data_IF_446640764875
#
_entry.id   IF_446640764875
#
_cell.length_a   1.000
_cell.length_b   1.000
_cell.length_c   1.000
_cell.angle_alpha   90.00
_cell.angle_beta   90.00
_cell.angle_gamma   90.00
#
_symmetry.space_group_name_H-M   'P 1'
#
loop_
_entity.id
_entity.type
_entity.pdbx_description
1 polymer ?
#
# COMPACT_ATOMS: atom_id res chain seq x y z
N UNK A 1 27.89 26.11 -11.55
CA UNK A 1 27.20 25.08 -10.31
C UNK A 1 26.52 23.58 -11.30
N UNK A 2 27.00 22.50 -10.54
CA UNK A 2 27.44 21.71 -11.71
C UNK A 2 26.14 20.38 -11.70
N UNK A 3 25.42 20.10 -12.73
CA UNK A 3 24.14 19.14 -11.88
C UNK A 3 24.44 18.36 -11.70
N UNK A 4 25.05 17.70 -11.63
CA UNK A 4 25.45 16.33 -11.03
C UNK A 4 25.68 16.47 -9.74
N UNK A 5 26.37 17.22 -9.00
CA UNK A 5 26.54 17.60 -7.53
C UNK A 5 25.02 17.38 -6.66
N UNK A 6 24.06 18.24 -7.05
CA UNK A 6 22.88 18.18 -6.72
C UNK A 6 21.96 16.69 -6.71
N UNK A 7 22.01 15.95 -7.66
CA UNK A 7 21.61 14.83 -7.88
C UNK A 7 22.08 13.77 -6.89
N UNK A 8 23.28 13.91 -6.57
CA UNK A 8 23.96 13.26 -5.53
C UNK A 8 23.68 13.48 -4.44
N UNK A 9 23.83 14.61 -3.91
CA UNK A 9 23.05 14.97 -2.55
C UNK A 9 21.86 14.66 -2.30
N UNK A 10 20.53 15.23 -3.44
CA UNK A 10 19.38 14.91 -2.58
C UNK A 10 18.87 13.46 -2.83
N UNK A 11 19.78 12.72 -3.75
CA UNK A 11 19.29 11.11 -4.21
C UNK A 11 19.46 10.12 -3.02
N UNK A 12 20.66 10.64 -2.42
CA UNK A 12 21.41 9.50 -1.72
C UNK A 12 20.71 9.32 0.21
N UNK A 13 19.59 10.04 0.19
CA UNK A 13 18.87 9.54 1.55
C UNK A 13 17.46 8.82 2.34
N UNK A 14 17.16 8.56 0.72
CA UNK A 14 15.17 8.22 0.92
C UNK A 14 15.67 6.98 0.22
N UNK A 15 16.48 5.98 0.62
CA UNK A 15 16.45 4.47 0.86
C UNK A 15 16.69 3.78 1.91
N UNK A 16 15.43 3.62 3.04
CA UNK A 16 15.24 2.42 4.31
C UNK A 16 13.83 3.04 4.98
N UNK A 17 13.12 3.52 4.63
CA UNK A 17 11.71 3.57 5.31
C UNK A 17 10.80 2.37 5.07
N UNK A 18 11.61 0.73 5.18
CA UNK A 18 10.99 -0.06 5.21
C UNK A 18 10.07 0.27 6.74
N UNK A 19 8.65 0.42 6.53
CA UNK A 19 8.22 0.58 7.79
C UNK A 19 8.04 -0.90 8.49
N UNK A 20 8.84 -1.06 9.17
CA UNK A 20 8.08 -2.37 10.17
C UNK A 20 7.33 -1.20 11.14
N UNK A 21 6.17 -1.68 10.20
CA UNK A 21 5.22 -1.30 11.39
C UNK A 21 4.82 -2.21 12.33
N UNK A 22 4.69 -1.87 13.61
CA UNK A 22 4.63 -3.56 14.21
C UNK A 22 3.04 -3.86 14.30
N UNK A 23 3.07 -5.36 14.38
CA UNK A 23 2.26 -6.19 13.58
C UNK A 23 0.45 -5.86 14.60
N UNK A 24 0.69 -5.42 15.52
CA UNK A 24 -0.43 -4.64 15.95
C UNK A 24 -1.02 -3.54 15.86
N UNK A 25 -0.07 -3.02 15.13
CA UNK A 25 -0.65 -1.52 14.50
C UNK A 25 -1.57 -1.51 13.00
N UNK A 26 -0.60 -2.52 12.29
CA UNK A 26 -1.05 -3.43 11.02
C UNK A 26 -2.46 -3.60 11.24
N UNK A 27 -2.76 -4.53 12.35
CA UNK A 27 -4.03 -5.09 12.57
C UNK A 27 -5.41 -3.94 12.97
N UNK A 28 -4.76 -2.86 13.66
CA UNK A 28 -5.59 -1.68 14.33
C UNK A 28 -5.97 -0.82 13.45
N UNK A 29 -4.86 -0.61 12.08
CA UNK A 29 -5.02 0.24 11.25
C UNK A 29 -5.75 -0.34 9.94
N UNK A 30 -5.85 -1.84 9.91
CA UNK A 30 -6.73 -2.65 9.33
C UNK A 30 -8.51 -2.75 9.18
N UNK A 31 -8.29 -3.12 10.71
CA UNK A 31 -9.67 -2.53 11.29
C UNK A 31 -10.83 -1.01 11.46
N UNK A 32 -9.51 -0.08 10.94
CA UNK A 32 -9.49 0.63 10.99
C UNK A 32 -9.65 1.80 9.57
N UNK A 33 -9.77 0.89 8.87
CA UNK A 33 -9.66 1.04 7.33
C UNK A 33 -10.95 1.85 6.54
N UNK A 34 -10.53 2.50 6.18
CA UNK A 34 -11.69 3.63 5.58
C UNK A 34 -11.29 3.74 3.78
N UNK A 35 -10.27 2.96 3.01
CA UNK A 35 -10.35 3.15 1.91
C UNK A 35 -9.63 2.03 1.75
N UNK A 36 -9.96 1.40 0.39
CA UNK A 36 -9.14 0.08 -0.13
C UNK A 36 -8.66 0.40 -1.49
N UNK A 37 -7.66 0.38 -1.80
CA UNK A 37 -7.15 0.22 -3.65
C UNK A 37 -6.51 -0.74 -4.25
N UNK A 38 -7.00 -1.35 -5.18
CA UNK A 38 -6.39 -2.95 -5.39
C UNK A 38 -6.02 -2.68 -6.85
N UNK A 39 -5.62 -3.54 -7.35
CA UNK A 39 -5.17 -4.33 -8.95
C UNK A 39 -5.66 -5.00 -8.89
N UNK A 40 -7.00 -5.50 -9.80
CA UNK A 40 -7.58 -6.61 -10.39
C UNK A 40 -6.64 -7.51 -11.10
N UNK A 41 -6.28 -7.16 -11.70
CA UNK A 41 -5.11 -8.36 -11.87
C UNK A 41 -4.42 -8.95 -11.25
N UNK A 42 -4.02 -8.53 -9.76
CA UNK A 42 -3.44 -8.83 -8.70
C UNK A 42 -4.16 -10.27 -7.73
N UNK A 43 -3.84 -11.41 -7.69
CA UNK A 43 -4.58 -12.60 -6.72
C UNK A 43 -4.66 -11.51 -5.46
N UNK A 44 -3.48 -10.74 -4.96
CA UNK A 44 -3.74 -10.51 -3.50
C UNK A 44 -4.66 -8.73 -3.95
N UNK A 45 -5.24 -8.47 -4.71
CA UNK A 45 -6.02 -7.28 -5.25
C UNK A 45 -7.16 -7.70 -4.98
N UNK A 46 -7.68 -8.98 -5.75
CA UNK A 46 -9.04 -9.80 -5.70
C UNK A 46 -9.37 -10.03 -3.72
N UNK A 47 -8.44 -10.59 -3.33
CA UNK A 47 -8.27 -11.02 -1.65
C UNK A 47 -8.83 -10.03 -1.04
N UNK A 48 -8.27 -8.65 -1.55
CA UNK A 48 -8.32 -7.55 -0.78
C UNK A 48 -10.16 -6.99 -1.09
N UNK A 49 -10.00 -6.70 -2.63
CA UNK A 49 -11.66 -6.44 -2.92
C UNK A 49 -12.70 -7.45 -1.96
N UNK A 50 -12.36 -8.71 -1.96
CA UNK A 50 -13.37 -9.55 -1.52
C UNK A 50 -13.31 -9.27 0.15
N UNK A 51 -12.23 -8.47 0.85
CA UNK A 51 -11.88 -8.25 2.47
C UNK A 51 -13.01 -7.12 2.93
N UNK A 52 -12.89 -6.02 1.71
CA UNK A 52 -13.22 -4.38 1.73
C UNK A 52 -15.15 -4.57 1.84
N UNK A 53 -15.25 -5.50 0.92
CA UNK A 53 -16.34 -6.09 0.39
C UNK A 53 -17.44 -6.57 1.65
N UNK A 54 -16.76 -7.41 2.41
CA UNK A 54 -17.24 -8.24 3.55
C UNK A 54 -16.95 -6.98 4.46
N UNK A 55 -16.45 -6.19 5.21
CA UNK A 55 -15.93 -5.23 6.07
C UNK A 55 -16.44 -4.09 6.04
N UNK A 56 -17.58 -3.93 4.64
CA UNK A 56 -18.00 -2.56 4.74
C UNK A 56 -16.95 -1.45 3.99
N UNK A 57 -15.89 -1.76 3.56
CA UNK A 57 -14.36 -0.43 3.13
C UNK A 57 -14.88 0.03 1.71
N UNK A 58 -14.74 1.46 2.00
CA UNK A 58 -15.20 2.06 0.39
C UNK A 58 -13.71 1.52 -0.64
N UNK A 59 -13.95 0.69 -1.48
CA UNK A 59 -13.01 -0.50 -2.48
C UNK A 59 -12.52 0.31 -3.93
N UNK A 60 -11.95 0.84 -4.24
CA UNK A 60 -11.55 1.33 -6.01
C UNK A 60 -10.18 0.43 -6.77
N UNK A 61 -10.84 0.05 -7.63
CA UNK A 61 -10.04 -0.70 -8.30
C UNK A 61 -8.84 0.40 -9.20
N UNK A 62 -7.63 -0.23 -9.36
CA UNK A 62 -6.67 0.78 -10.08
C UNK A 62 -6.42 0.40 -11.56
N UNK A 63 -7.71 0.13 -12.35
CA UNK A 63 -7.89 -0.58 -13.99
C UNK A 63 -7.45 0.92 -14.56
N UNK A 64 -7.30 1.53 -13.96
CA UNK A 64 -6.28 2.94 -15.25
C UNK A 64 -4.70 3.53 -13.97
N UNK A 65 -4.80 4.74 -14.93
CA UNK A 65 -3.11 5.81 -14.27
C UNK A 65 -3.85 5.71 -12.69
N UNK A 66 -3.12 5.52 -11.81
CA UNK A 66 -3.08 5.31 -10.19
C UNK A 66 -2.91 7.38 -9.89
N UNK A 67 -2.54 8.07 -10.90
CA UNK A 67 -2.55 9.85 -10.48
C UNK A 67 -4.01 10.20 -10.95
N UNK A 68 -4.29 9.64 -12.03
CA UNK A 68 -5.83 9.96 -12.11
C UNK A 68 -7.14 9.60 -11.00
N UNK A 69 -6.92 7.95 -10.52
CA UNK A 69 -7.29 7.47 -9.60
C UNK A 69 -7.31 8.71 -8.44
N UNK A 70 -6.31 8.89 -7.99
CA UNK A 70 -6.31 10.06 -6.57
C UNK A 70 -6.75 11.14 -6.89
N UNK A 71 -6.77 11.81 -8.28
CA UNK A 71 -7.01 13.14 -8.17
C UNK A 71 -8.63 12.69 -8.92
N UNK A 72 -9.16 12.33 -9.28
CA UNK A 72 -10.79 11.72 -9.05
C UNK A 72 -11.25 11.75 -8.35
N UNK A 73 -10.77 10.63 -7.31
CA UNK A 73 -11.50 10.16 -5.93
C UNK A 73 -11.09 10.10 -4.66
N UNK A 74 -9.63 9.59 -5.21
CA UNK A 74 -9.06 9.51 -3.26
C UNK A 74 -8.42 10.49 -2.29
N UNK A 75 -8.05 11.63 -3.15
CA UNK A 75 -7.50 12.86 -2.43
C UNK A 75 -8.90 13.70 -1.60
N UNK A 76 -9.79 13.46 -2.02
CA UNK A 76 -10.74 13.92 -1.58
C UNK A 76 -11.55 13.03 0.02
N UNK A 77 -10.84 11.95 0.10
CA UNK A 77 -11.18 11.14 1.21
C UNK A 77 -10.19 10.81 2.15
N UNK A 78 -8.60 11.02 1.72
CA UNK A 78 -7.33 10.93 1.79
C UNK A 78 -7.32 11.84 3.24
N UNK A 79 -7.52 12.36 3.83
CA UNK A 79 -7.00 13.33 5.30
C UNK A 79 -6.01 12.57 6.05
N UNK A 80 -5.76 13.89 6.60
CA UNK A 80 -4.21 13.54 7.91
C UNK A 80 -4.81 12.20 8.40
N UNK A 81 -3.78 10.88 8.62
CA UNK A 81 -3.73 9.88 9.77
C UNK A 81 -4.69 9.04 8.83
N UNK A 82 -5.56 9.32 7.07
CA UNK A 82 -6.63 8.23 6.84
C UNK A 82 -5.66 7.08 6.67
N UNK A 83 -6.56 6.16 6.96
CA UNK A 83 -6.10 4.85 6.84
C UNK A 83 -6.49 4.51 5.24
N UNK A 84 -5.25 3.90 4.46
CA UNK A 84 -5.53 3.26 3.02
C UNK A 84 -4.93 1.76 2.94
N UNK A 85 -5.57 0.85 3.05
CA UNK A 85 -5.07 -0.49 2.61
C UNK A 85 -4.67 -0.61 1.12
N UNK A 86 -3.70 -1.32 0.56
CA UNK A 86 -3.34 -1.36 -1.19
C UNK A 86 -3.15 -2.52 -1.38
N UNK A 87 -3.78 -3.13 -2.47
CA UNK A 87 -2.85 -4.40 -2.98
C UNK A 87 -2.60 -3.83 -4.82
N UNK A 88 -1.60 -3.38 -4.81
CA UNK A 88 -0.75 -2.95 -6.08
C UNK A 88 0.02 -3.15 -6.49
N UNK A 89 0.58 -2.91 -8.02
CA UNK A 89 2.15 -3.48 -8.14
C UNK A 89 2.91 -2.27 -7.60
N UNK A 90 4.68 -2.94 -7.90
CA UNK A 90 5.27 -1.56 -6.86
C UNK A 90 5.11 -0.54 -7.56
N UNK A 91 5.18 -0.17 -8.56
CA UNK A 91 5.09 1.21 -9.22
C UNK A 91 3.84 2.18 -8.82
N UNK A 92 2.37 1.47 -8.64
CA UNK A 92 1.37 2.39 -8.54
C UNK A 92 1.47 2.18 -6.70
N UNK A 93 1.63 1.36 -6.21
CA UNK A 93 1.99 1.40 -4.49
C UNK A 93 3.16 2.52 -4.24
N UNK A 94 4.35 2.63 -5.17
CA UNK A 94 5.25 3.89 -4.84
C UNK A 94 4.65 5.25 -5.04
N UNK A 95 3.77 5.60 -6.04
CA UNK A 95 3.27 6.86 -6.67
C UNK A 95 1.97 7.19 -5.38
N UNK A 96 1.09 6.01 -5.46
CA UNK A 96 0.05 6.51 -4.28
C UNK A 96 0.77 6.66 -2.98
N UNK A 97 2.00 5.92 -2.69
CA UNK A 97 2.91 6.53 -1.07
C UNK A 97 2.95 8.09 -1.01
N UNK A 98 3.26 8.56 -2.49
CA UNK A 98 4.07 9.81 -2.53
C UNK A 98 2.69 10.18 -2.37
N UNK A 99 1.81 10.52 -3.04
CA UNK A 99 0.49 11.30 -3.16
C UNK A 99 -0.05 11.32 -1.51
N UNK A 100 -0.15 10.23 -1.09
CA UNK A 100 -0.79 10.19 0.10
C UNK A 100 0.24 10.70 1.59
N UNK A 101 1.78 10.96 1.14
CA UNK A 101 2.41 11.45 2.00
C UNK A 101 2.19 13.17 2.22
N UNK A 102 1.68 13.77 0.62
CA UNK A 102 1.82 14.94 0.75
C UNK A 102 0.77 15.60 1.52
N UNK A 103 -0.45 14.83 2.00
CA UNK A 103 -1.53 14.39 2.63
C UNK A 103 -1.60 14.37 4.01
N UNK A 104 -0.76 13.70 4.22
CA UNK A 104 -0.14 13.05 6.19
C UNK A 104 -0.77 11.43 6.22
N UNK A 105 -1.73 11.12 4.81
CA UNK A 105 -2.43 10.11 4.64
C UNK A 105 -1.74 9.20 5.43
N UNK A 106 -2.25 7.18 5.56
CA UNK A 106 -0.98 6.38 5.62
C UNK A 106 -1.30 5.25 5.14
N UNK A 107 -0.37 4.80 4.08
CA UNK A 107 -0.83 3.36 3.19
C UNK A 107 -0.28 2.39 3.56
N UNK A 108 -1.33 1.37 3.73
CA UNK A 108 -0.43 0.20 4.34
C UNK A 108 -0.45 -0.80 3.05
N UNK A 109 0.58 -1.40 2.16
CA UNK A 109 0.85 -2.91 1.62
C UNK A 109 0.37 -4.34 2.21
N UNK A 110 -0.69 -4.16 1.71
CA UNK A 110 -1.12 -6.10 1.87
C UNK A 110 0.09 -6.87 0.90
N UNK A 111 1.13 -7.37 1.45
CA UNK A 111 2.29 -8.14 0.97
C UNK A 111 1.54 -8.72 0.30
N UNK A 112 1.69 -9.65 -0.62
CA UNK A 112 1.20 -11.09 -1.49
C UNK A 112 1.95 -11.85 -0.90
N UNK A 113 3.25 -12.31 -0.17
CA UNK A 113 4.12 -13.16 0.44
C UNK A 113 3.77 -13.99 1.36
N UNK A 114 2.39 -13.59 1.98
CA UNK A 114 1.90 -14.27 2.92
C UNK A 114 1.75 -16.10 2.73
N UNK A 115 1.94 -16.80 1.43
CA UNK A 115 1.43 -17.79 0.98
C UNK A 115 2.29 -18.48 0.11
N UNK A 116 3.64 -18.38 0.37
CA UNK A 116 4.41 -19.32 0.19
C UNK A 116 5.76 -20.11 0.67
N UNK A 117 4.95 -21.40 1.53
CA UNK A 117 6.62 -22.24 2.13
C UNK A 117 6.18 -21.96 3.62
N UNK A 118 6.14 -22.91 4.50
CA UNK A 118 6.03 -24.72 4.62
C UNK A 118 5.04 -25.19 5.46
N UNK A 119 4.26 -25.93 5.83
CA UNK A 119 4.16 -27.19 6.56
C UNK A 119 4.82 -28.28 5.84
N UNK A 120 5.65 -27.98 6.89
CA UNK A 120 6.30 -29.58 6.92
C UNK A 120 6.59 -29.99 8.26
N UNK A 121 6.03 -30.68 9.08
CA UNK A 121 6.11 -31.20 10.30
C UNK A 121 6.37 -32.75 9.57
N UNK A 122 7.61 -33.35 9.48
CA UNK A 122 8.06 -34.52 8.91
C UNK A 122 8.49 -34.80 9.94
N UNK A 123 8.12 -35.61 11.24
CA UNK A 123 8.50 -36.99 11.78
C UNK A 123 9.50 -37.96 11.27
N UNK A 124 10.72 -38.03 11.63
CA UNK A 124 11.58 -39.12 11.78
C UNK A 124 12.44 -39.86 12.63
N UNK A 125 11.81 -40.69 12.87
CA UNK A 125 12.60 -41.54 14.39
C UNK A 125 14.17 -41.54 14.75
#
# INVERSE_FOLDING_TARGET
MDRRTFLCETGGTLLGAACNVPFARTVAVRASARVAVFDPALASGRVLAGYAARAGIAAWPATDDIGTLWHAKLARRAGPLTPMITALRPSDQFVLTRFAASRGAVVLALDAQARSGSPGSSSRT
#
